data_IF_170652985640
#
_entry.id   IF_170652985640
#
_cell.length_a   1.000
_cell.length_b   1.000
_cell.length_c   1.000
_cell.angle_alpha   90.00
_cell.angle_beta   90.00
_cell.angle_gamma   90.00
#
_symmetry.space_group_name_H-M   'P 1'
#
loop_
_entity.id
_entity.type
_entity.pdbx_description
1 polymer ?
#
# COMPACT_ATOMS: atom_id res chain seq x y z
N UNK A 1 8.55 -47.51 -16.05
CA UNK A 1 8.82 -46.96 -14.74
C UNK A 1 10.12 -46.09 -15.06
N UNK A 2 9.92 -44.78 -15.23
CA UNK A 2 9.16 -44.19 -14.71
C UNK A 2 9.88 -44.04 -13.00
N UNK A 3 11.03 -43.05 -12.65
CA UNK A 3 10.21 -42.02 -12.30
C UNK A 3 11.57 -40.74 -13.03
N UNK A 4 10.78 -39.89 -14.42
CA UNK A 4 11.30 -38.17 -14.16
C UNK A 4 10.75 -37.30 -12.74
N UNK A 5 11.56 -37.43 -12.13
CA UNK A 5 11.32 -36.66 -10.71
C UNK A 5 11.61 -34.98 -11.63
N UNK A 6 10.78 -34.41 -12.18
CA UNK A 6 10.30 -33.48 -12.58
C UNK A 6 10.45 -32.53 -10.78
N UNK A 7 11.69 -31.82 -10.80
CA UNK A 7 11.92 -30.58 -9.95
C UNK A 7 10.68 -29.57 -10.40
N UNK A 8 9.83 -28.84 -9.80
CA UNK A 8 9.55 -27.90 -10.04
C UNK A 8 10.20 -26.81 -10.29
N UNK A 9 10.89 -25.81 -11.67
CA UNK A 9 11.24 -25.03 -11.64
C UNK A 9 10.37 -23.77 -10.70
N UNK A 10 10.12 -23.83 -10.10
CA UNK A 10 9.37 -22.28 -9.15
C UNK A 10 10.39 -21.22 -8.67
N UNK A 11 10.22 -19.96 -9.53
CA UNK A 11 11.09 -19.23 -9.26
C UNK A 11 12.29 -18.44 -9.53
N UNK A 12 13.30 -18.92 -11.24
CA UNK A 12 14.68 -18.71 -11.27
C UNK A 12 14.85 -17.18 -11.71
N UNK A 13 13.62 -16.31 -11.45
CA UNK A 13 14.13 -14.59 -11.52
C UNK A 13 13.03 -14.08 -10.72
N UNK A 14 13.84 -13.53 -9.78
CA UNK A 14 13.24 -12.41 -8.74
C UNK A 14 13.44 -11.95 -9.25
N UNK A 15 12.17 -10.65 -9.44
CA UNK A 15 12.34 -9.17 -9.88
C UNK A 15 13.15 -8.31 -9.66
N UNK A 16 14.21 -7.49 -10.65
CA UNK A 16 15.42 -6.61 -10.32
C UNK A 16 14.57 -5.61 -8.70
N UNK A 17 15.95 -5.68 -8.07
CA UNK A 17 15.39 -4.81 -6.74
C UNK A 17 15.15 -3.71 -6.52
N UNK A 18 15.73 -3.15 -7.84
CA UNK A 18 15.21 -1.37 -7.99
C UNK A 18 13.15 -1.50 -8.39
N UNK A 19 13.05 -2.64 -9.49
CA UNK A 19 11.66 -2.86 -9.31
C UNK A 19 10.45 -3.25 -8.09
N UNK A 20 11.19 -3.95 -7.49
CA UNK A 20 11.02 -4.38 -6.12
C UNK A 20 10.46 -3.28 -5.42
N UNK A 21 11.60 -2.55 -4.86
CA UNK A 21 11.80 -1.49 -4.22
C UNK A 21 10.14 -0.40 -4.58
N UNK A 22 10.29 0.07 -5.86
CA UNK A 22 9.01 0.67 -6.21
C UNK A 22 7.72 -0.05 -5.91
N UNK A 23 7.54 -1.41 -6.40
CA UNK A 23 6.40 -2.06 -6.49
C UNK A 23 5.79 -2.15 -4.53
N UNK A 24 6.50 -2.21 -4.02
CA UNK A 24 6.30 -2.37 -2.50
C UNK A 24 6.31 -0.98 -1.26
N UNK A 25 6.46 0.52 -2.39
CA UNK A 25 6.23 1.50 -1.50
C UNK A 25 5.15 2.06 -2.65
N UNK A 26 3.92 1.97 -2.16
CA UNK A 26 2.49 2.41 -2.93
C UNK A 26 2.13 3.67 -3.13
N UNK A 27 2.68 4.02 -1.88
CA UNK A 27 1.91 5.22 -1.03
C UNK A 27 2.93 6.59 -1.70
N UNK A 28 3.21 7.02 -3.02
CA UNK A 28 4.02 8.57 -3.10
C UNK A 28 3.43 9.50 -3.18
N UNK A 29 3.85 10.17 -2.23
CA UNK A 29 3.23 11.96 -2.05
C UNK A 29 3.82 13.03 -3.27
N UNK A 30 5.42 12.65 -3.07
CA UNK A 30 6.13 13.96 -4.14
C UNK A 30 7.01 12.79 -4.67
N UNK A 31 7.04 13.48 -6.00
CA UNK A 31 8.21 12.84 -7.08
C UNK A 31 8.82 13.99 -7.61
N UNK A 32 10.09 13.87 -7.68
CA UNK A 32 10.95 14.88 -8.47
C UNK A 32 12.20 14.10 -9.06
N UNK A 33 12.52 14.45 -10.54
CA UNK A 33 13.18 13.91 -11.19
C UNK A 33 13.71 15.49 -11.87
N UNK A 34 15.49 15.26 -11.94
CA UNK A 34 16.26 15.95 -12.18
C UNK A 34 17.04 15.60 -13.47
N UNK A 35 16.93 16.38 -14.42
CA UNK A 35 17.38 16.17 -15.69
C UNK A 35 18.91 17.17 -16.06
N UNK A 36 19.97 16.47 -16.34
CA UNK A 36 20.89 16.96 -16.51
C UNK A 36 21.10 17.85 -18.36
N UNK A 37 20.31 17.80 -18.79
CA UNK A 37 19.96 18.19 -20.07
C UNK A 37 18.17 18.38 -20.40
N UNK A 38 18.77 19.10 -21.33
CA UNK A 38 17.12 19.84 -21.89
C UNK A 38 16.86 18.56 -22.50
N UNK A 39 16.51 17.39 -22.35
CA UNK A 39 15.50 16.80 -22.57
C UNK A 39 13.72 16.70 -22.42
N UNK A 40 13.28 16.86 -23.43
CA UNK A 40 11.81 17.07 -23.13
C UNK A 40 11.16 15.99 -22.14
N UNK A 41 10.75 16.35 -21.10
CA UNK A 41 10.21 15.84 -19.81
C UNK A 41 8.82 15.16 -20.33
N UNK A 42 8.29 15.77 -21.39
CA UNK A 42 6.73 15.24 -21.26
C UNK A 42 6.53 13.89 -21.84
N UNK A 43 8.00 13.14 -22.21
CA UNK A 43 7.35 11.65 -23.33
C UNK A 43 7.28 10.79 -21.68
N UNK A 44 8.20 11.24 -20.78
CA UNK A 44 8.47 9.92 -19.70
C UNK A 44 7.12 10.15 -18.51
N UNK A 45 6.59 11.29 -18.56
CA UNK A 45 5.28 11.74 -17.30
C UNK A 45 4.34 11.42 -17.81
N UNK A 46 3.84 10.32 -17.33
CA UNK A 46 2.75 9.93 -17.13
C UNK A 46 1.63 10.61 -16.19
N UNK A 47 0.29 11.27 -16.57
CA UNK A 47 -0.51 11.87 -15.84
C UNK A 47 -0.90 11.35 -14.36
N UNK A 48 -0.46 11.17 -13.16
CA UNK A 48 -1.30 10.55 -12.34
C UNK A 48 -2.33 11.50 -12.15
N UNK A 49 -4.18 10.64 -11.25
CA UNK A 49 -5.02 11.17 -10.77
C UNK A 49 -5.28 10.31 -9.13
N UNK A 50 -5.82 11.32 -8.26
CA UNK A 50 -6.20 10.50 -7.19
C UNK A 50 -7.80 10.87 -7.03
N UNK A 51 -8.79 10.20 -6.40
CA UNK A 51 -9.47 11.01 -6.30
C UNK A 51 -9.96 11.01 -4.64
N UNK A 52 -10.84 12.39 -4.11
CA UNK A 52 -10.84 12.66 -2.50
C UNK A 52 -12.40 12.48 -2.65
N UNK A 53 -12.40 12.05 -1.11
CA UNK A 53 -13.58 11.01 -0.95
C UNK A 53 -13.97 10.80 0.34
N UNK A 54 -15.59 11.30 0.95
CA UNK A 54 -15.28 10.77 2.30
C UNK A 54 -16.37 9.15 1.97
N UNK A 55 -15.31 8.53 2.71
CA UNK A 55 -16.20 6.82 2.65
C UNK A 55 -15.94 6.34 4.09
N UNK A 56 -17.00 5.86 4.95
CA UNK A 56 -16.97 4.93 5.71
C UNK A 56 -16.07 3.90 5.39
N UNK A 57 -15.47 3.39 6.64
CA UNK A 57 -13.94 2.46 6.67
C UNK A 57 -14.73 0.66 6.29
N UNK A 58 -16.24 0.50 6.36
CA UNK A 58 -16.57 -0.50 5.88
C UNK A 58 -17.23 -0.77 5.13
N UNK A 59 -17.07 0.03 4.28
CA UNK A 59 -16.89 -0.04 2.06
C UNK A 59 -15.63 -0.50 1.74
N UNK A 60 -15.08 -0.38 2.38
CA UNK A 60 -13.53 -1.06 1.99
C UNK A 60 -13.35 -3.03 2.12
N UNK A 61 -14.40 -2.94 3.03
CA UNK A 61 -14.68 -4.73 3.47
C UNK A 61 -15.88 -5.20 2.34
N UNK A 62 -16.54 -4.66 1.93
CA UNK A 62 -17.72 -4.67 1.43
C UNK A 62 -17.39 -5.46 0.19
N UNK A 63 -17.91 -6.97 -0.06
CA UNK A 63 -17.87 -7.77 -1.16
C UNK A 63 -18.27 -7.12 -2.74
N UNK A 64 -18.81 -6.58 -2.63
CA UNK A 64 -18.75 -5.40 -3.90
C UNK A 64 -17.49 -5.08 -4.51
N UNK A 65 -17.11 -4.09 -3.15
CA UNK A 65 -15.81 -3.40 -3.34
C UNK A 65 -14.72 -4.50 -3.77
N UNK A 66 -14.27 -5.77 -3.30
CA UNK A 66 -13.39 -6.40 -2.91
C UNK A 66 -13.33 -7.19 -4.50
N UNK A 67 -14.94 -7.66 -5.08
CA UNK A 67 -14.84 -8.44 -6.47
C UNK A 67 -14.58 -7.48 -7.05
N UNK A 68 -14.94 -6.02 -7.39
CA UNK A 68 -15.15 -4.98 -8.10
C UNK A 68 -13.59 -4.65 -8.42
N UNK A 69 -13.13 -4.08 -7.07
CA UNK A 69 -11.68 -3.52 -7.22
C UNK A 69 -10.68 -4.44 -6.99
N UNK A 70 -10.34 -4.94 -6.00
CA UNK A 70 -9.49 -5.25 -5.07
C UNK A 70 -9.06 -7.09 -6.10
N UNK A 71 -9.99 -8.07 -6.73
CA UNK A 71 -10.17 -9.06 -7.22
C UNK A 71 -9.20 -9.07 -8.85
N UNK A 72 -9.61 -7.90 -9.40
CA UNK A 72 -9.59 -7.16 -10.49
C UNK A 72 -8.52 -6.30 -10.67
N UNK A 73 -7.96 -5.78 -9.71
CA UNK A 73 -6.89 -4.59 -9.81
C UNK A 73 -6.20 -4.63 -8.51
N UNK A 74 -5.41 -3.67 -8.35
CA UNK A 74 -4.91 -2.76 -7.56
C UNK A 74 -5.41 -1.12 -6.92
N UNK A 75 -5.88 -1.18 -5.42
CA UNK A 75 -6.23 -0.13 -5.35
C UNK A 75 -5.66 0.44 -3.87
N UNK A 76 -5.04 1.66 -3.99
CA UNK A 76 -4.25 2.34 -2.94
C UNK A 76 -4.97 3.59 -2.48
N UNK A 77 -5.01 3.81 -1.25
CA UNK A 77 -5.94 4.47 -0.33
C UNK A 77 -5.19 4.84 0.62
N UNK A 78 -5.39 6.25 0.53
CA UNK A 78 -4.97 6.63 2.39
C UNK A 78 -5.88 7.82 2.80
N UNK A 79 -6.07 7.86 4.31
CA UNK A 79 -6.62 8.70 4.85
C UNK A 79 -6.07 10.19 5.01
N UNK A 80 -6.69 11.00 4.49
CA UNK A 80 -6.32 12.61 4.58
C UNK A 80 -6.49 13.26 6.54
N UNK A 81 -5.82 13.46 6.69
CA UNK A 81 -5.81 13.72 8.67
C UNK A 81 -4.55 14.75 9.23
N UNK A 82 -4.32 14.97 10.38
CA UNK A 82 -3.45 15.22 11.33
C UNK A 82 -2.24 13.88 11.21
N UNK A 83 -1.13 14.01 11.43
CA UNK A 83 0.05 12.87 11.04
C UNK A 83 -0.14 11.60 12.05
N UNK A 84 0.58 11.06 11.62
CA UNK A 84 0.12 9.14 12.00
C UNK A 84 0.50 9.14 13.91
N UNK A 85 1.12 10.50 14.48
CA UNK A 85 1.27 10.36 16.29
C UNK A 85 0.48 11.02 16.42
N UNK A 86 -0.48 11.67 15.96
CA UNK A 86 -1.77 12.39 16.87
C UNK A 86 -3.35 12.06 16.50
N UNK A 87 -3.64 11.12 15.36
CA UNK A 87 -4.17 10.71 15.03
C UNK A 87 -4.52 9.67 14.29
N UNK A 88 -6.23 8.72 14.31
CA UNK A 88 -6.19 8.16 13.49
C UNK A 88 -5.50 8.01 11.72
N UNK A 89 -4.65 7.10 11.40
CA UNK A 89 -4.13 7.08 9.76
C UNK A 89 -4.59 5.51 9.37
N UNK A 90 -5.53 5.76 8.39
CA UNK A 90 -5.99 4.16 7.69
C UNK A 90 -5.16 4.06 6.33
N UNK A 91 -4.49 3.58 5.98
CA UNK A 91 -4.07 2.97 4.44
C UNK A 91 -4.81 1.40 3.71
N UNK A 92 -4.98 1.22 2.70
CA UNK A 92 -5.54 0.88 1.83
C UNK A 92 -3.91 0.01 0.86
N UNK A 93 -2.99 -1.05 1.25
CA UNK A 93 -2.41 -1.17 0.53
C UNK A 93 -2.55 -1.67 -0.82
N UNK A 94 -1.85 -1.85 -1.75
CA UNK A 94 -2.28 -2.10 -3.45
C UNK A 94 -2.20 -3.80 -3.31
N UNK A 95 -2.09 -4.19 -2.29
CA UNK A 95 -2.17 -5.95 -1.88
C UNK A 95 -3.59 -6.55 -1.21
N UNK A 96 -4.41 -5.54 -1.01
CA UNK A 96 -5.81 -5.41 -0.27
C UNK A 96 -6.12 -5.70 0.68
N UNK A 97 -4.67 -5.13 1.91
CA UNK A 97 -4.92 -5.21 3.31
C UNK A 97 -4.78 -4.06 3.66
N UNK A 98 -6.00 -3.89 4.61
CA UNK A 98 -6.74 -2.27 5.48
C UNK A 98 -5.69 -2.67 6.40
N UNK A 99 -5.04 -1.46 6.72
CA UNK A 99 -4.11 -1.30 7.55
C UNK A 99 -4.76 0.38 8.54
N UNK A 100 -4.87 0.12 10.09
CA UNK A 100 -5.20 0.76 10.56
C UNK A 100 -4.12 1.29 11.85
N UNK A 101 -3.97 2.55 11.91
CA UNK A 101 -3.02 3.11 12.91
C UNK A 101 -3.86 3.73 13.62
N UNK A 102 -4.73 3.41 14.51
CA UNK A 102 -5.38 4.05 15.34
C UNK A 102 -4.68 4.71 16.95
N UNK A 103 -5.35 5.92 17.34
CA UNK A 103 -5.28 6.06 18.55
C UNK A 103 -5.47 5.00 19.74
N UNK A 104 -5.15 5.19 20.86
CA UNK A 104 -5.39 4.45 22.14
C UNK A 104 -6.61 4.46 22.06
N UNK A 105 -7.91 5.63 22.16
CA UNK A 105 -9.07 5.64 22.34
C UNK A 105 -9.81 5.14 21.54
N UNK A 106 -9.49 4.83 20.13
CA UNK A 106 -10.09 4.76 18.80
C UNK A 106 -9.92 3.15 19.09
N UNK A 107 -9.12 2.62 19.25
CA UNK A 107 -8.80 1.22 19.23
C UNK A 107 -9.48 0.02 20.52
N UNK A 108 -9.22 1.07 21.40
CA UNK A 108 -10.11 0.29 22.03
C UNK A 108 -11.83 0.07 22.21
N UNK A 109 -12.37 0.61 21.34
CA UNK A 109 -13.82 1.12 21.20
C UNK A 109 -14.25 -0.72 20.20
N UNK A 110 -13.28 -0.73 19.11
CA UNK A 110 -14.25 -2.03 18.46
C UNK A 110 -13.25 -3.78 18.41
N UNK A 111 -13.05 -3.25 19.30
CA UNK A 111 -12.59 -4.91 19.88
C UNK A 111 -11.57 -5.83 18.92
N UNK A 112 -10.62 -4.62 18.19
CA UNK A 112 -10.14 -5.60 16.96
C UNK A 112 -8.90 -6.22 17.50
N UNK A 113 -8.54 -6.52 16.98
CA UNK A 113 -7.19 -7.60 17.61
C UNK A 113 -6.20 -6.66 16.75
N UNK A 114 -5.29 -6.11 17.47
CA UNK A 114 -3.62 -5.93 16.88
C UNK A 114 -2.76 -5.80 17.51
N UNK A 115 -1.71 -4.81 17.47
CA UNK A 115 -0.10 -4.79 17.99
C UNK A 115 0.03 -3.47 18.53
N UNK A 116 0.32 -2.92 19.85
CA UNK A 116 1.02 -1.47 20.15
C UNK A 116 1.79 -1.26 18.59
N UNK A 117 1.67 -0.15 18.16
CA UNK A 117 2.33 0.84 17.08
C UNK A 117 3.48 1.40 17.57
N UNK A 118 5.17 1.14 17.15
CA UNK A 118 6.01 1.59 17.91
C UNK A 118 6.05 3.13 18.14
N UNK A 119 5.82 3.44 18.51
CA UNK A 119 6.16 5.21 18.71
C UNK A 119 7.32 5.18 19.95
N UNK A 120 8.02 6.63 19.53
CA UNK A 120 10.05 6.56 20.67
C UNK A 120 9.26 7.15 21.82
N UNK A 121 10.08 7.12 22.94
CA UNK A 121 11.12 6.84 22.73
C UNK A 121 12.07 5.78 23.28
N UNK A 122 10.92 4.58 24.20
CA UNK A 122 11.57 3.52 24.72
C UNK A 122 12.20 2.40 23.75
N UNK A 123 13.39 2.90 23.26
CA UNK A 123 14.24 1.62 22.38
C UNK A 123 15.05 1.16 23.29
N UNK A 124 14.84 0.92 24.56
CA UNK A 124 16.30 -0.51 25.07
C UNK A 124 15.52 -1.89 25.35
#
# INVERSE_FOLDING_TARGET
MEDLCAVPLLNLFSKPQHVQIIEEHPLNHWLEILFPTLLSPHKFLKKAFYYKADILLSYFIEQSFIQDYLQKGRVVAQSLGKGIDVSNVIALDGSGTLILNLTKDTYEQPGLSGKPAKIGPDRQ
#
